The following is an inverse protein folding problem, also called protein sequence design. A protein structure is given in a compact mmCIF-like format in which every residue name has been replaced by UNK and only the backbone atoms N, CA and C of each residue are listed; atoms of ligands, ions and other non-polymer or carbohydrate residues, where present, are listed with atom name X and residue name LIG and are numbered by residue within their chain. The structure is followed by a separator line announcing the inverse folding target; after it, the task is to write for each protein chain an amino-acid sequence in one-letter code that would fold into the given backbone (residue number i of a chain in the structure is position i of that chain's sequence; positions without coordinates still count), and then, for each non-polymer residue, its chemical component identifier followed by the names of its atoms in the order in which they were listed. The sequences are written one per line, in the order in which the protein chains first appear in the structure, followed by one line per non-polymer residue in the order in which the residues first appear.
data_IF_686046780584
#
_entry.id   IF_686046780584
#
_cell.length_a   1.000
_cell.length_b   1.000
_cell.length_c   1.000
_cell.angle_alpha   90.00
_cell.angle_beta   90.00
_cell.angle_gamma   90.00
#
_symmetry.space_group_name_H-M   'P 1'
#
loop_
_entity.id
_entity.type
_entity.pdbx_description
1 polymer ?
#
# COMPACT_ATOMS: atom_id res chain seq x y z
N UNK A 1 13.73 -3.50 -7.90
CA UNK A 1 12.07 -3.01 -7.65
C UNK A 1 11.23 -3.78 -7.93
N UNK A 2 10.55 -4.26 -7.56
CA UNK A 2 8.96 -5.25 -7.95
C UNK A 2 7.63 -4.56 -7.41
N UNK A 3 7.01 -4.81 -8.27
CA UNK A 3 5.66 -4.23 -8.19
C UNK A 3 4.46 -4.90 -8.18
N UNK A 4 3.38 -4.90 -7.65
CA UNK A 4 2.47 -6.07 -7.13
C UNK A 4 0.97 -5.45 -7.04
N UNK A 5 0.37 -5.61 -8.15
CA UNK A 5 -0.93 -4.57 -8.50
C UNK A 5 -2.20 -5.93 -8.26
N UNK A 6 -2.72 -5.06 -7.73
CA UNK A 6 -4.01 -6.20 -6.75
C UNK A 6 -5.49 -6.02 -7.24
N UNK A 7 -5.24 -4.63 -7.61
CA UNK A 7 -6.23 -3.58 -8.41
C UNK A 7 -7.48 -4.85 -8.84
N UNK A 8 -7.66 -5.83 -9.93
CA UNK A 8 -8.24 -6.40 -10.61
C UNK A 8 -9.05 -7.43 -9.30
N UNK A 9 -8.09 -7.84 -8.51
CA UNK A 9 -8.77 -9.00 -7.69
C UNK A 9 -9.16 -8.19 -6.46
N UNK A 10 -9.00 -7.23 -5.96
CA UNK A 10 -10.28 -6.25 -5.17
C UNK A 10 -11.73 -6.50 -5.25
N UNK A 11 -11.82 -6.20 -6.48
CA UNK A 11 -13.37 -6.54 -6.32
C UNK A 11 -13.96 -8.01 -5.83
N UNK A 12 -13.32 -9.02 -5.67
CA UNK A 12 -13.76 -9.78 -5.30
C UNK A 12 -14.76 -9.94 -3.70
N UNK A 13 -13.94 -8.88 -3.18
CA UNK A 13 -13.99 -8.71 -1.82
C UNK A 13 -15.71 -8.16 -1.84
N UNK A 14 -16.37 -7.76 -2.42
CA UNK A 14 -17.47 -6.95 -2.57
C UNK A 14 -18.31 -8.00 -3.12
N UNK A 15 -18.64 -9.00 -3.03
CA UNK A 15 -20.06 -9.85 -3.11
C UNK A 15 -20.82 -9.32 -3.06
N UNK A 16 -22.02 -8.83 -4.21
CA UNK A 16 -23.35 -8.15 -4.21
C UNK A 16 -23.41 -6.87 -4.30
N UNK A 17 -22.27 -6.28 -3.97
CA UNK A 17 -21.46 -4.74 -4.73
C UNK A 17 -21.21 -4.56 -2.78
N UNK A 18 -21.56 -5.30 -1.68
CA UNK A 18 -21.05 -5.17 -0.15
C UNK A 18 -19.46 -5.49 -0.21
N UNK A 19 -18.75 -5.29 0.96
CA UNK A 19 -17.91 -5.84 1.48
C UNK A 19 -18.10 -6.96 2.09
N UNK A 20 -17.06 -7.73 2.34
CA UNK A 20 -17.35 -8.64 3.36
C UNK A 20 -15.92 -9.15 3.71
N UNK A 21 -16.14 -9.46 4.82
CA UNK A 21 -14.85 -9.84 5.24
C UNK A 21 -13.51 -11.10 5.28
N UNK A 22 -14.42 -11.76 4.85
CA UNK A 22 -14.16 -13.36 4.84
C UNK A 22 -13.29 -13.63 3.35
N UNK A 23 -14.47 -13.04 2.36
CA UNK A 23 -13.48 -12.61 1.09
C UNK A 23 -12.42 -11.24 1.50
N UNK A 24 -12.15 -10.77 1.81
CA UNK A 24 -11.08 -9.85 1.75
C UNK A 24 -9.74 -10.12 2.84
N UNK A 25 -10.16 -11.39 3.69
CA UNK A 25 -8.95 -12.10 4.07
C UNK A 25 -8.39 -13.28 2.88
N UNK A 26 -9.38 -13.98 2.35
CA UNK A 26 -8.56 -14.78 1.26
C UNK A 26 -8.05 -14.06 0.43
N UNK A 27 -8.86 -12.87 -0.42
CA UNK A 27 -8.14 -11.92 -0.78
C UNK A 27 -6.35 -11.53 -0.81
N UNK A 28 -6.12 -10.61 0.90
CA UNK A 28 -5.02 -10.95 1.30
C UNK A 28 -4.07 -11.88 1.82
N UNK A 29 -4.44 -12.65 1.62
CA UNK A 29 -3.66 -14.21 1.68
C UNK A 29 -2.72 -14.64 0.98
N UNK A 30 -3.63 -14.09 -0.57
CA UNK A 30 -2.79 -14.50 -1.65
C UNK A 30 -1.69 -13.26 -2.36
N UNK A 31 -1.72 -12.28 -1.14
CA UNK A 31 -0.69 -10.92 -0.97
C UNK A 31 0.24 -11.35 -0.73
N UNK A 32 1.78 -11.82 -1.92
CA UNK A 32 3.14 -11.96 -1.20
C UNK A 32 3.80 -13.42 -0.51
N UNK A 33 3.03 -14.29 -0.95
CA UNK A 33 3.23 -15.55 -0.43
C UNK A 33 4.13 -16.05 -0.56
N UNK A 34 4.77 -16.36 0.87
CA UNK A 34 4.28 -16.93 2.08
C UNK A 34 4.08 -16.14 3.34
N UNK A 35 4.04 -14.94 2.84
CA UNK A 35 4.03 -13.92 3.99
C UNK A 35 2.42 -13.45 4.78
N UNK A 36 2.44 -13.64 5.87
CA UNK A 36 0.75 -13.41 6.48
C UNK A 36 0.67 -11.77 6.49
N UNK A 37 0.33 -11.54 4.96
CA UNK A 37 -0.38 -10.17 5.17
C UNK A 37 -1.80 -9.89 6.15
N UNK A 38 -2.73 -10.85 5.36
CA UNK A 38 -3.81 -10.77 5.99
C UNK A 38 -3.37 -10.05 7.34
N UNK A 39 -3.01 -11.37 8.42
CA UNK A 39 -2.88 -10.62 9.72
C UNK A 39 -1.86 -9.29 9.99
N UNK A 40 -1.17 -9.33 9.43
CA UNK A 40 -0.11 -7.64 9.03
C UNK A 40 -1.33 -7.02 9.51
N UNK A 41 -1.91 -6.71 8.01
CA UNK A 41 -3.32 -5.39 7.67
C UNK A 41 -4.27 -5.89 9.36
N UNK A 42 -4.78 -6.47 9.32
CA UNK A 42 -5.31 -6.73 10.67
C UNK A 42 -4.97 -6.30 11.83
N UNK A 43 -3.29 -6.39 12.05
CA UNK A 43 -3.43 -6.28 13.46
C UNK A 43 -2.61 -4.48 13.45
N UNK A 44 -2.63 -3.75 12.26
CA UNK A 44 -2.14 -2.66 12.28
C UNK A 44 -3.40 -2.04 12.06
N UNK A 45 -4.19 -2.42 12.13
CA UNK A 45 -5.56 -2.30 11.87
C UNK A 45 -6.94 -2.35 13.60
N UNK A 46 -5.72 -3.01 14.34
CA UNK A 46 -6.73 -3.65 15.24
C UNK A 46 -7.58 -2.51 16.21
N UNK A 47 -7.19 -1.17 16.18
CA UNK A 47 -7.47 -0.01 16.99
C UNK A 47 -8.52 0.15 16.43
N UNK A 48 -9.08 0.51 15.17
CA UNK A 48 -10.27 0.91 14.36
C UNK A 48 -11.33 0.45 14.56
N UNK A 49 -12.17 1.15 14.87
CA UNK A 49 -13.77 0.93 14.40
C UNK A 49 -14.39 0.53 13.38
N UNK A 50 -14.31 -0.79 13.30
CA UNK A 50 -14.47 -1.22 11.84
C UNK A 50 -15.96 -1.05 11.26
N UNK A 51 -16.66 -0.91 12.44
CA UNK A 51 -18.60 -0.73 11.61
C UNK A 51 -18.30 1.13 11.00
N UNK A 52 -17.94 2.16 11.92
CA UNK A 52 -17.65 3.35 11.58
C UNK A 52 -16.59 4.00 11.17
N UNK A 53 -15.75 3.26 11.07
CA UNK A 53 -14.57 3.68 10.53
C UNK A 53 -13.97 3.19 9.37
N UNK A 54 -14.21 1.98 9.08
CA UNK A 54 -13.68 1.18 8.34
C UNK A 54 -14.78 0.46 7.06
N UNK A 55 -15.46 0.33 7.38
CA UNK A 55 -16.36 -0.17 6.53
C UNK A 55 -16.87 0.83 5.84
N UNK A 56 -17.65 1.80 6.07
CA UNK A 56 -18.10 3.16 5.13
C UNK A 56 -17.04 3.67 4.34
N UNK A 57 -15.58 3.87 4.70
CA UNK A 57 -14.61 4.17 3.51
C UNK A 57 -14.42 3.18 2.71
N UNK A 58 -14.63 1.46 2.50
CA UNK A 58 -14.38 0.50 2.21
C UNK A 58 -15.41 0.83 0.58
N UNK A 59 -16.63 1.17 1.44
CA UNK A 59 -17.97 0.92 0.50
C UNK A 59 -18.65 2.02 -0.05
N UNK A 60 -17.61 3.18 0.35
CA UNK A 60 -17.60 4.64 -0.77
C UNK A 60 -17.02 4.70 -1.63
N UNK A 61 -15.42 3.72 -1.58
CA UNK A 61 -14.29 3.51 -2.53
C UNK A 61 -14.68 2.81 -4.07
N UNK A 62 -15.62 1.55 -3.45
CA UNK A 62 -16.31 0.83 -4.18
C UNK A 62 -17.23 1.44 -5.07
N UNK A 63 -18.00 2.39 -4.50
CA UNK A 63 -19.11 2.86 -4.92
C UNK A 63 -18.77 3.90 -6.14
N UNK A 64 -17.54 4.43 -5.90
CA UNK A 64 -16.76 5.61 -6.57
C UNK A 64 -15.61 4.72 -7.56
N UNK A 65 -16.15 4.43 -8.71
CA UNK A 65 -15.47 2.83 -9.63
C UNK A 65 -14.32 4.15 -10.56
N UNK A 66 -15.06 5.56 -10.96
CA UNK A 66 -14.22 6.21 -11.68
C UNK A 66 -12.83 6.44 -10.87
N UNK A 67 -13.06 7.18 -9.67
CA UNK A 67 -12.21 7.60 -8.93
C UNK A 67 -10.78 6.54 -8.54
N UNK A 68 -11.52 4.90 -8.26
CA UNK A 68 -10.32 4.14 -7.84
C UNK A 68 -9.60 3.88 -9.19
N UNK A 69 -10.58 3.90 -10.79
CA UNK A 69 -9.77 3.63 -11.86
C UNK A 69 -8.43 4.93 -11.96
N UNK A 70 -8.85 6.03 -11.82
CA UNK A 70 -8.14 7.06 -12.07
C UNK A 70 -6.31 6.65 -10.93
N UNK A 71 -7.10 6.67 -9.81
CA UNK A 71 -5.87 6.19 -8.84
C UNK A 71 -4.94 5.09 -9.44
N UNK A 72 -5.39 3.73 -9.98
CA UNK A 72 -4.92 2.96 -10.37
C UNK A 72 -3.95 3.18 -11.75
N UNK A 73 -4.72 4.16 -12.73
CA UNK A 73 -4.19 4.66 -13.64
C UNK A 73 -2.74 5.20 -13.53
N UNK A 74 -3.32 6.28 -12.19
CA UNK A 74 -2.23 6.97 -11.88
C UNK A 74 -0.44 6.07 -11.45
N UNK A 75 -1.11 5.11 -10.55
CA UNK A 75 -0.48 3.67 -10.44
C UNK A 75 0.80 3.20 -11.18
N UNK A 76 0.02 3.03 -12.03
CA UNK A 76 0.82 2.57 -13.33
C UNK A 76 1.16 3.08 -13.64
N UNK A 77 0.79 4.55 -14.39
CA UNK A 77 1.70 5.25 -14.82
C UNK A 77 3.27 5.60 -13.91
N UNK A 78 2.91 5.86 -12.39
CA UNK A 78 4.16 5.80 -11.86
C UNK A 78 4.83 4.88 -11.63
N UNK A 79 4.73 3.83 -11.77
CA UNK A 79 5.28 2.51 -11.34
C UNK A 79 6.13 2.10 -12.53
N UNK A 80 5.81 2.42 -13.68
CA UNK A 80 6.11 2.78 -15.35
C UNK A 80 7.83 2.85 -15.68
N UNK A 81 8.84 2.31 -15.34
CA UNK A 81 9.81 2.66 -15.35
C UNK A 81 11.05 3.23 -14.01
N UNK A 82 10.11 3.24 -12.63
CA UNK A 82 10.18 3.56 -11.83
C UNK A 82 11.44 3.61 -10.75
N UNK A 83 11.78 2.00 -11.71
CA UNK A 83 13.47 1.84 -10.70
C UNK A 83 14.44 2.65 -11.49
N UNK A 84 14.35 2.65 -12.85
CA UNK A 84 15.35 3.50 -13.66
C UNK A 84 15.26 4.89 -13.47
N UNK A 85 13.97 5.68 -13.07
CA UNK A 85 14.00 7.40 -12.89
C UNK A 85 14.62 7.04 -11.19
N UNK A 86 14.96 6.40 -10.11
CA UNK A 86 15.20 6.55 -8.94
C UNK A 86 16.63 5.85 -8.85
N UNK A 87 17.31 5.01 -9.88
CA UNK A 87 18.56 4.61 -9.91
C UNK A 87 19.48 6.60 -10.39
N UNK A 88 18.62 6.94 -11.26
CA UNK A 88 18.96 8.25 -11.95
C UNK A 88 19.20 9.53 -11.34
N UNK A 89 18.00 9.30 -10.22
CA UNK A 89 17.77 10.69 -9.07
C UNK A 89 18.66 10.04 -7.88
N UNK A 90 19.06 9.21 -7.33
CA UNK A 90 19.32 8.67 -6.25
C UNK A 90 21.36 7.85 -6.39
N UNK A 91 21.30 7.81 -7.32
CA UNK A 91 22.39 7.42 -8.07
C UNK A 91 22.92 5.94 -7.06
N UNK A 92 21.58 4.89 -7.00
CA UNK A 92 21.86 4.07 -5.70
C UNK A 92 20.54 3.10 -6.78
N UNK A 93 20.88 1.97 -6.54
CA UNK A 93 19.79 1.02 -6.67
C UNK A 93 18.87 0.89 -5.43
N UNK A 94 17.65 1.02 -5.31
CA UNK A 94 17.07 0.88 -4.11
C UNK A 94 16.03 -0.58 -4.52
N UNK A 95 16.16 -1.35 -3.55
CA UNK A 95 15.56 -2.74 -3.33
C UNK A 95 13.62 -2.39 -2.29
N UNK A 96 13.02 -2.44 -3.31
CA UNK A 96 12.15 -2.37 -2.52
C UNK A 96 10.81 -2.93 -3.11
N UNK A 97 9.39 -3.68 -2.75
CA UNK A 97 8.50 -4.06 -3.39
C UNK A 97 7.30 -3.49 -3.51
N UNK A 98 6.77 -2.61 -4.48
CA UNK A 98 5.24 -1.72 -4.39
C UNK A 98 4.61 -2.42 -4.68
N UNK A 99 3.12 -2.30 -3.61
CA UNK A 99 2.16 -3.27 -3.66
C UNK A 99 0.76 -2.58 -3.42
N UNK A 100 -0.23 -2.25 -4.79
CA UNK A 100 -0.93 -1.41 -4.13
C UNK A 100 -2.29 -2.58 -4.48
N UNK A 101 -2.91 -1.93 -3.10
CA UNK A 101 -4.05 -3.07 -2.19
C UNK A 101 -5.15 -2.61 -2.01
N UNK A 102 -6.48 -3.20 -1.60
CA UNK A 102 -7.43 -3.21 -1.13
C UNK A 102 -7.22 -3.25 0.78
N UNK A 103 -7.25 -2.16 1.09
CA UNK A 103 -6.34 -1.95 2.84
C UNK A 103 -7.41 -2.42 3.98
N UNK A 104 -7.60 -1.96 4.94
CA UNK A 104 -8.66 -2.28 6.12
C UNK A 104 -8.40 -0.48 6.88
N UNK A 105 -8.40 0.34 5.90
CA UNK A 105 -8.07 1.99 6.15
C UNK A 105 -6.53 1.46 6.88
N UNK A 106 -5.70 1.20 6.89
CA UNK A 106 -4.44 1.06 7.27
C UNK A 106 -3.24 2.34 7.14
N UNK A 107 -3.80 2.60 5.79
CA UNK A 107 -3.09 3.84 5.26
C UNK A 107 -3.03 4.10 3.85
N UNK A 108 -2.67 5.77 3.26
CA UNK A 108 -2.64 5.23 1.88
C UNK A 108 -1.46 5.03 1.07
N UNK A 109 -0.43 5.35 2.03
CA UNK A 109 0.93 4.75 2.17
C UNK A 109 1.92 4.59 3.09
N UNK A 110 2.65 3.59 3.00
CA UNK A 110 3.41 2.83 4.52
C UNK A 110 4.73 2.06 3.61
N UNK A 111 5.52 2.90 4.22
CA UNK A 111 7.27 2.35 3.68
C UNK A 111 7.28 1.43 5.42
N UNK A 112 7.36 0.16 5.30
CA UNK A 112 7.83 -1.26 5.78
C UNK A 112 8.82 -2.36 5.42
N UNK A 113 8.77 -2.97 6.19
CA UNK A 113 9.69 -4.42 6.16
C UNK A 113 8.67 -5.53 5.90
N UNK A 114 8.85 -5.99 4.99
CA UNK A 114 8.42 -7.57 4.45
C UNK A 114 9.09 -8.84 4.81
N UNK A 115 9.29 -9.70 5.79
CA UNK A 115 10.58 -10.96 6.04
C UNK A 115 11.94 -10.07 5.38
N UNK A 116 12.23 -9.05 5.89
CA UNK A 116 13.70 -8.78 5.30
C UNK A 116 13.63 -7.53 4.08
N UNK A 117 12.56 -7.83 3.63
CA UNK A 117 12.55 -6.74 2.09
C UNK A 117 11.37 -5.80 2.58
N UNK A 118 12.48 -4.60 2.44
CA UNK A 118 11.63 -3.34 1.92
C UNK A 118 10.25 -2.63 1.34
N UNK A 119 9.32 -2.81 1.85
CA UNK A 119 7.93 -2.63 0.95
C UNK A 119 6.99 -1.18 1.13
N UNK A 120 6.61 -0.83 -0.07
CA UNK A 120 6.00 0.12 0.06
C UNK A 120 4.61 -0.41 -0.69
N UNK A 121 3.38 -0.07 1.09
CA UNK A 121 2.30 -0.53 0.98
C UNK A 121 1.62 0.68 0.25
N UNK A 122 0.87 0.69 -0.77
CA UNK A 122 0.03 1.56 -0.75
C UNK A 122 -1.72 1.49 -0.86
N UNK A 123 -2.59 1.65 -0.19
CA UNK A 123 -4.20 1.36 0.25
C UNK A 123 -4.78 2.10 -0.59
N UNK A 124 -5.23 1.49 -1.66
CA UNK A 124 -6.20 2.49 -2.55
C UNK A 124 -7.34 2.90 -2.10
N UNK A 125 -8.34 2.37 -1.35
CA UNK A 125 -9.66 3.06 -0.89
C UNK A 125 -8.99 4.34 0.20
N UNK A 126 -7.98 4.43 0.61
CA UNK A 126 -7.04 5.75 1.63
C UNK A 126 -7.35 6.47 0.42
N UNK A 127 -6.48 6.02 -0.52
CA UNK A 127 -6.29 7.13 -1.90
C UNK A 127 -7.48 7.54 -1.97
N UNK A 128 -8.21 6.85 -2.56
CA UNK A 128 -9.18 7.99 -3.02
C UNK A 128 -10.33 8.11 -2.09
N UNK A 129 -10.01 8.31 -0.72
CA UNK A 129 -10.94 8.87 0.34
C UNK A 129 -10.01 10.12 0.47
N UNK A 130 -8.67 10.22 0.63
CA UNK A 130 -8.06 11.44 0.51
C UNK A 130 -7.80 11.89 -0.91
N UNK A 131 -8.78 12.07 -1.61
CA UNK A 131 -8.55 12.58 -3.13
C UNK A 131 -7.21 12.34 -3.84
N UNK A 132 -6.76 11.80 -3.43
CA UNK A 132 -5.24 11.82 -4.06
C UNK A 132 -4.42 10.69 -5.19
N UNK A 133 -5.80 10.66 -5.91
CA UNK A 133 -5.99 9.89 -7.07
C UNK A 133 -5.37 10.44 -8.63
N UNK A 134 -4.42 11.61 -8.73
CA UNK A 134 -4.39 12.17 -9.91
C UNK A 134 -2.77 11.76 -9.94
N UNK A 135 -1.75 11.91 -10.39
CA UNK A 135 -0.34 11.58 -11.29
C UNK A 135 0.25 12.07 -10.07
N UNK A 136 0.26 13.59 -9.91
CA UNK A 136 0.95 14.25 -8.81
C UNK A 136 0.94 14.06 -7.74
N UNK A 137 -0.12 13.60 -7.28
CA UNK A 137 -0.56 13.17 -5.79
C UNK A 137 0.17 11.80 -5.74
N UNK A 138 0.01 10.79 -6.63
CA UNK A 138 0.28 9.66 -6.22
C UNK A 138 2.09 9.47 -7.12
N UNK A 139 2.64 10.29 -7.36
CA UNK A 139 3.41 10.48 -7.04
C UNK A 139 4.47 11.06 -6.45
N UNK A 140 3.41 11.72 -5.27
CA UNK A 140 4.19 12.44 -4.18
C UNK A 140 4.15 11.01 -2.85
N UNK A 141 3.07 10.32 -3.02
CA UNK A 141 2.73 9.07 -2.21
C UNK A 141 4.14 8.94 -2.52
N UNK A 142 3.91 7.96 -3.79
CA UNK A 142 5.37 6.86 -3.72
C UNK A 142 6.68 7.49 -3.74
N UNK A 143 7.06 8.74 -3.70
CA UNK A 143 8.69 9.13 -3.75
C UNK A 143 8.47 9.07 -2.35
N UNK A 144 7.82 9.98 -1.52
CA UNK A 144 7.74 9.79 -0.36
C UNK A 144 8.35 8.79 0.93
N UNK A 145 7.25 7.78 0.64
CA UNK A 145 7.56 5.93 0.81
C UNK A 145 9.12 5.64 0.33
N UNK A 146 9.10 5.81 -0.94
CA UNK A 146 10.64 5.56 -1.02
C UNK A 146 11.66 5.77 -0.56
N UNK A 147 11.61 7.52 0.00
CA UNK A 147 12.41 8.55 0.49
C UNK A 147 12.49 7.87 1.76
N UNK A 148 11.58 6.92 2.63
CA UNK A 148 11.86 6.51 3.49
C UNK A 148 12.72 4.60 3.49
N UNK A 149 12.73 4.90 2.79
CA UNK A 149 13.19 3.32 2.20
C UNK A 149 14.68 3.24 2.18
N UNK A 150 14.76 4.43 1.41
CA UNK A 150 16.26 4.88 0.82
C UNK A 150 16.89 5.12 2.27
N UNK A 151 16.59 6.17 3.19
CA UNK A 151 17.02 6.84 4.33
C UNK A 151 17.58 5.42 5.14
N UNK A 152 16.53 4.27 5.33
CA UNK A 152 17.32 3.11 5.93
C UNK A 152 18.09 2.86 5.82
N UNK A 153 18.21 2.31 4.23
CA UNK A 153 19.10 1.78 3.39
C UNK A 153 20.52 1.86 3.70
N UNK A 154 20.30 3.61 3.51
CA UNK A 154 21.82 4.44 3.47
C UNK A 154 22.31 4.40 4.96
N UNK A 155 21.14 4.51 6.07
CA UNK A 155 21.69 4.51 6.86
C UNK A 155 21.66 3.02 8.31
N UNK A 156 21.34 1.73 7.45
CA UNK A 156 21.37 0.99 8.02
C UNK A 156 20.72 0.36 8.77
N UNK A 157 19.30 1.03 9.03
CA UNK A 157 18.70 1.12 9.73
C UNK A 157 17.22 0.09 9.49
N UNK A 158 16.52 -0.56 10.34
CA UNK A 158 15.41 -1.41 9.53
C UNK A 158 14.16 -0.17 9.34
N UNK A 159 13.37 -0.95 8.63
CA UNK A 159 11.97 0.32 8.28
C UNK A 159 11.28 -0.04 9.07
N UNK A 160 11.28 -0.71 10.83
CA UNK A 160 10.55 -0.92 11.59
C UNK A 160 11.79 -0.69 12.95
N UNK A 161 11.88 0.19 13.39
CA UNK A 161 12.69 0.26 14.83
C UNK A 161 12.13 -1.11 15.71
N UNK A 162 13.38 -1.86 15.94
CA UNK A 162 12.77 -2.83 16.87
C UNK A 162 12.83 -2.74 18.63
N UNK A 163 13.23 -1.38 19.22
CA UNK A 163 13.55 -1.16 20.05
C UNK A 163 13.41 0.57 20.29
N UNK A 164 13.23 0.93 21.69
CA UNK A 164 12.44 2.86 21.77
C UNK A 164 14.06 3.21 21.56
N UNK A 165 15.20 2.94 20.91
CA UNK A 165 16.71 3.65 21.11
C UNK A 165 16.43 3.94 19.31
N UNK A 166 15.83 3.18 18.67
CA UNK A 166 16.27 2.47 17.19
C UNK A 166 15.12 3.98 16.61
N UNK A 167 13.98 4.56 17.40
CA UNK A 167 12.89 5.33 17.21
C UNK A 167 13.47 7.21 17.40
N UNK A 168 14.42 7.17 18.16
CA UNK A 168 15.02 8.21 18.41
C UNK A 168 15.72 8.25 17.57
#
# INVERSE_FOLDING_TARGET
MKVTDTFGDMFTCFPNGRFDLDCWERYAENILPPFAFADKIKNDTAGYDFECGILPVLQAAYADKDKLEQAHDSFCLITHGLAERVREKLDCDLDAHIVLYLGLCSGAGWATDIDGTSAVLLGIEKIAELCWTDEKSMAGLVYHELGHIWHYQVRNIRTEPKSPAEKA
#
